data_IF_133453131786
#
_entry.id   IF_133453131786
#
_cell.length_a   1.000
_cell.length_b   1.000
_cell.length_c   1.000
_cell.angle_alpha   90.00
_cell.angle_beta   90.00
_cell.angle_gamma   90.00
#
_symmetry.space_group_name_H-M   'P 1'
#
loop_
_entity.id
_entity.type
_entity.pdbx_description
1 polymer ?
#
# COMPACT_ATOMS: atom_id res chain seq x y z
N UNK A 1 27.09 26.12 -35.09
CA UNK A 1 26.29 26.40 -34.53
C UNK A 1 25.08 26.09 -33.63
N UNK A 2 25.54 26.09 -32.22
CA UNK A 2 25.21 24.92 -31.60
C UNK A 2 23.68 25.43 -31.21
N UNK A 3 22.71 24.83 -31.75
CA UNK A 3 21.37 24.77 -31.17
C UNK A 3 21.03 24.10 -30.16
N UNK A 4 21.02 24.67 -28.72
CA UNK A 4 20.07 23.95 -27.96
C UNK A 4 20.64 24.48 -26.20
N UNK A 5 20.55 25.72 -25.97
CA UNK A 5 20.86 26.52 -24.80
C UNK A 5 18.86 26.80 -24.61
N UNK A 6 18.66 26.21 -23.01
CA UNK A 6 18.11 26.83 -22.29
C UNK A 6 16.96 28.05 -22.74
N UNK A 7 16.44 28.84 -23.12
CA UNK A 7 16.08 30.07 -23.34
C UNK A 7 15.47 30.89 -21.94
N UNK A 8 15.20 31.66 -21.83
CA UNK A 8 14.60 32.33 -20.42
C UNK A 8 12.99 32.54 -21.08
N UNK A 9 12.51 31.81 -19.86
CA UNK A 9 10.93 31.09 -20.08
C UNK A 9 11.08 30.15 -20.33
N UNK A 10 11.89 29.47 -20.67
CA UNK A 10 11.94 27.81 -21.30
C UNK A 10 11.49 26.84 -20.43
N UNK A 11 10.56 26.08 -20.30
CA UNK A 11 10.40 24.96 -19.28
C UNK A 11 8.71 24.87 -19.25
N UNK A 12 8.50 23.83 -18.94
CA UNK A 12 6.71 23.65 -18.23
C UNK A 12 6.82 24.84 -16.97
N UNK A 13 5.80 25.38 -17.33
CA UNK A 13 5.37 26.91 -15.91
C UNK A 13 4.98 25.85 -14.43
N UNK A 14 6.19 26.54 -13.84
CA UNK A 14 6.07 25.32 -12.50
C UNK A 14 4.65 25.17 -11.78
N UNK A 15 4.22 24.11 -11.86
CA UNK A 15 2.63 23.42 -10.97
C UNK A 15 2.07 23.63 -12.32
N UNK A 16 1.88 24.08 -13.76
CA UNK A 16 0.68 24.00 -14.67
C UNK A 16 -0.13 22.69 -14.49
N UNK A 17 0.48 21.97 -14.85
CA UNK A 17 -0.40 20.71 -14.94
C UNK A 17 -0.61 19.69 -13.68
N UNK A 18 0.30 20.04 -12.64
CA UNK A 18 -0.21 19.31 -11.50
C UNK A 18 -1.23 19.81 -10.97
N UNK A 19 -2.13 21.07 -11.12
CA UNK A 19 -3.09 21.91 -11.10
C UNK A 19 -4.53 21.12 -11.31
N UNK A 20 -4.14 20.64 -12.54
CA UNK A 20 -5.39 20.20 -13.01
C UNK A 20 -5.99 18.57 -12.39
N UNK A 21 -4.72 17.88 -12.57
CA UNK A 21 -4.71 16.39 -11.40
C UNK A 21 -4.76 16.78 -10.19
N UNK A 22 -4.29 17.30 -9.83
CA UNK A 22 -4.61 17.86 -8.50
C UNK A 22 -6.22 17.59 -7.82
N UNK A 23 -6.71 19.00 -8.85
CA UNK A 23 -8.05 18.80 -8.20
C UNK A 23 -8.95 18.24 -8.85
N UNK A 24 -8.67 16.65 -9.55
CA UNK A 24 -9.44 16.01 -9.45
C UNK A 24 -9.44 14.71 -8.48
N UNK A 25 -7.71 14.87 -7.99
CA UNK A 25 -7.63 14.04 -6.72
C UNK A 25 -8.52 14.30 -5.67
N UNK A 26 -7.61 15.88 -5.45
CA UNK A 26 -8.55 16.17 -4.47
C UNK A 26 -10.67 16.16 -4.39
N UNK A 27 -10.93 16.54 -5.81
CA UNK A 27 -12.67 15.96 -5.54
C UNK A 27 -13.10 14.24 -5.53
N UNK A 28 -11.92 13.46 -6.08
CA UNK A 28 -11.95 12.33 -5.86
C UNK A 28 -12.37 11.87 -4.39
N UNK A 29 -10.91 12.55 -3.56
CA UNK A 29 -10.99 12.39 -2.53
C UNK A 29 -12.23 12.86 -1.02
N UNK A 30 -12.99 14.01 -1.90
CA UNK A 30 -14.35 14.36 -1.33
C UNK A 30 -15.36 13.79 -1.56
N UNK A 31 -15.62 13.38 -2.72
CA UNK A 31 -16.50 12.27 -3.44
C UNK A 31 -16.03 10.66 -3.17
N UNK A 32 -16.91 10.21 -1.93
CA UNK A 32 -16.44 9.08 -1.56
C UNK A 32 -15.58 8.25 -1.61
N UNK A 33 -15.33 6.95 -1.92
CA UNK A 33 -14.04 6.50 -1.43
C UNK A 33 -12.87 6.24 -2.66
N UNK A 34 -11.65 6.86 -2.52
CA UNK A 34 -10.51 7.08 -3.35
C UNK A 34 -10.20 5.92 -3.95
N UNK A 35 -9.63 6.32 -5.31
CA UNK A 35 -9.34 4.60 -6.06
C UNK A 35 -8.16 4.13 -5.00
N UNK A 36 -7.34 4.70 -4.23
CA UNK A 36 -6.27 3.54 -3.49
C UNK A 36 -7.40 2.87 -2.48
N UNK A 37 -8.51 3.90 -1.81
CA UNK A 37 -9.46 2.83 -0.92
C UNK A 37 -9.98 1.66 -1.46
N UNK A 38 -10.59 1.71 -2.25
CA UNK A 38 -11.36 0.82 -3.79
C UNK A 38 -10.12 -0.66 -3.61
N UNK A 39 -8.66 0.01 -3.96
CA UNK A 39 -7.85 -0.88 -3.82
C UNK A 39 -7.60 -1.76 -3.01
N UNK A 40 -7.43 -1.36 -1.53
CA UNK A 40 -6.95 -1.82 -0.04
C UNK A 40 -8.16 -2.36 0.07
N UNK A 41 -9.76 -1.54 0.18
CA UNK A 41 -10.56 -2.69 -0.07
C UNK A 41 -10.51 -3.83 -0.40
N UNK A 42 -10.51 -3.99 -1.17
CA UNK A 42 -10.52 -5.01 -2.28
C UNK A 42 -9.48 -5.96 -1.86
N UNK A 43 -8.38 -5.74 -1.55
CA UNK A 43 -7.00 -6.67 -1.12
C UNK A 43 -7.55 -7.24 -0.22
N UNK A 44 -8.09 -6.65 0.72
CA UNK A 44 -8.33 -6.91 2.31
C UNK A 44 -8.95 -7.90 2.40
N UNK A 45 -10.35 -7.61 1.19
CA UNK A 45 -11.67 -8.64 1.19
C UNK A 45 -11.39 -9.76 0.60
N UNK A 46 -10.73 -9.97 -0.63
CA UNK A 46 -10.08 -11.18 -0.83
C UNK A 46 -8.97 -12.07 -0.44
N UNK A 47 -8.28 -11.20 0.52
CA UNK A 47 -7.77 -11.67 1.45
C UNK A 47 -8.29 -12.84 2.62
N UNK A 48 -8.98 -12.00 3.28
CA UNK A 48 -9.84 -12.61 3.76
C UNK A 48 -10.77 -13.89 3.67
N UNK A 49 -11.95 -13.62 2.22
CA UNK A 49 -12.11 -14.93 1.67
C UNK A 49 -11.49 -16.20 1.44
N UNK A 50 -10.55 -15.78 0.73
CA UNK A 50 -9.34 -16.87 0.81
C UNK A 50 -8.56 -17.40 2.36
N UNK A 51 -8.67 -16.73 3.36
CA UNK A 51 -7.94 -17.47 4.36
C UNK A 51 -9.62 -18.03 5.12
N UNK A 52 -10.59 -17.63 4.57
CA UNK A 52 -11.93 -18.48 5.08
C UNK A 52 -12.00 -19.82 4.00
N UNK A 53 -12.05 -19.03 3.24
CA UNK A 53 -12.05 -20.79 2.46
C UNK A 53 -10.84 -21.89 2.03
N UNK A 54 -9.72 -21.23 2.72
CA UNK A 54 -8.89 -21.98 2.94
C UNK A 54 -8.90 -23.01 4.57
N UNK A 55 -9.31 -22.31 5.24
CA UNK A 55 -10.00 -23.02 6.62
C UNK A 55 -11.08 -23.55 6.49
N UNK A 56 -11.99 -23.71 5.28
CA UNK A 56 -13.10 -24.43 5.76
C UNK A 56 -12.28 -25.28 5.00
N UNK A 57 -11.73 -25.18 3.75
CA UNK A 57 -10.51 -26.61 2.87
C UNK A 57 -9.86 -27.68 4.00
N UNK A 58 -9.50 -26.89 5.10
CA UNK A 58 -8.29 -27.95 6.11
C UNK A 58 -9.31 -28.43 6.79
N UNK A 59 -10.31 -27.91 6.87
CA UNK A 59 -11.65 -28.80 8.23
C UNK A 59 -12.23 -29.97 7.54
N UNK A 60 -12.14 -30.10 6.24
CA UNK A 60 -13.15 -31.32 5.72
C UNK A 60 -12.02 -32.72 5.12
N UNK A 61 -12.72 -33.50 5.36
CA UNK A 61 -12.22 -34.62 4.61
C UNK A 61 -13.16 -34.58 3.16
N UNK A 62 -12.40 -35.90 2.22
CA UNK A 62 -13.20 -36.20 1.17
C UNK A 62 -14.66 -36.39 1.05
N UNK A 63 -14.89 -37.31 1.70
CA UNK A 63 -16.54 -37.63 1.97
C UNK A 63 -16.84 -36.56 2.02
N UNK A 64 -16.87 -35.83 3.02
CA UNK A 64 -17.60 -34.21 3.48
C UNK A 64 -17.41 -33.01 2.10
N UNK A 65 -16.71 -33.32 1.44
CA UNK A 65 -16.54 -32.50 0.21
C UNK A 65 -17.35 -33.18 -0.79
N UNK A 66 -17.40 -33.90 -1.52
CA UNK A 66 -17.80 -35.16 -2.55
C UNK A 66 -19.00 -35.79 -2.32
N UNK A 67 -19.21 -36.05 -0.80
CA UNK A 67 -20.55 -36.75 -0.81
C UNK A 67 -20.45 -38.56 -1.07
N UNK A 68 -20.92 -38.86 -0.03
CA UNK A 68 -20.30 -40.28 0.42
C UNK A 68 -21.07 -41.33 -1.07
N UNK A 69 -21.58 -40.78 -1.95
CA UNK A 69 -22.15 -41.29 -2.64
C UNK A 69 -21.37 -41.30 -4.62
N UNK A 70 -20.26 -40.41 -4.67
CA UNK A 70 -19.52 -40.15 -5.27
C UNK A 70 -18.27 -41.05 -5.72
N UNK A 71 -18.07 -41.24 -6.64
CA UNK A 71 -16.86 -41.58 -6.83
C UNK A 71 -15.62 -41.32 -6.40
N UNK A 72 -14.60 -41.50 -6.27
CA UNK A 72 -13.37 -41.01 -5.31
C UNK A 72 -12.98 -39.86 -6.65
N UNK A 73 -12.99 -40.45 -8.06
CA UNK A 73 -12.65 -38.94 -8.81
C UNK A 73 -13.20 -37.67 -8.99
N UNK A 74 -14.53 -38.14 -9.08
CA UNK A 74 -15.21 -36.97 -8.94
C UNK A 74 -15.42 -36.27 -7.78
N UNK A 75 -15.27 -37.25 -6.50
CA UNK A 75 -14.95 -36.10 -5.14
C UNK A 75 -13.53 -35.30 -5.05
N UNK A 76 -12.26 -36.09 -5.85
CA UNK A 76 -11.17 -35.13 -6.06
C UNK A 76 -11.39 -33.84 -6.80
N UNK A 77 -12.03 -34.36 -7.68
CA UNK A 77 -12.25 -33.50 -8.63
C UNK A 77 -12.44 -32.31 -7.99
N UNK A 78 -14.27 -32.13 -7.04
CA UNK A 78 -14.66 -31.22 -6.66
C UNK A 78 -13.96 -30.36 -5.57
N UNK A 79 -12.76 -31.27 -4.97
CA UNK A 79 -11.89 -30.40 -3.98
C UNK A 79 -11.00 -29.58 -4.40
N UNK A 80 -10.47 -30.06 -5.56
CA UNK A 80 -9.75 -29.59 -6.34
C UNK A 80 -10.23 -27.87 -7.25
N UNK A 81 -11.36 -28.49 -7.38
CA UNK A 81 -12.04 -27.04 -7.97
C UNK A 81 -12.52 -26.20 -6.68
N UNK A 82 -12.78 -26.49 -5.40
CA UNK A 82 -12.61 -25.66 -4.44
C UNK A 82 -11.25 -24.95 -4.42
N UNK A 83 -10.40 -25.71 -4.53
CA UNK A 83 -8.90 -25.53 -4.45
C UNK A 83 -8.66 -24.41 -4.93
N UNK A 84 -8.67 -24.77 -6.37
CA UNK A 84 -8.66 -23.28 -7.43
C UNK A 84 -9.24 -22.35 -7.09
N UNK A 85 -10.39 -22.30 -6.64
CA UNK A 85 -11.16 -20.77 -5.88
C UNK A 85 -10.62 -20.49 -5.23
N UNK A 86 -10.23 -21.12 -4.08
CA UNK A 86 -9.58 -20.59 -3.03
C UNK A 86 -8.09 -19.96 -3.60
N UNK A 87 -7.03 -20.76 -4.08
CA UNK A 87 -6.34 -19.57 -5.48
C UNK A 87 -6.59 -18.74 -6.23
N UNK A 88 -7.47 -18.62 -6.42
CA UNK A 88 -8.25 -17.58 -7.11
C UNK A 88 -8.57 -15.75 -6.35
N UNK A 89 -8.78 -15.95 -5.46
CA UNK A 89 -9.05 -15.26 -4.05
C UNK A 89 -7.36 -14.63 -3.89
N UNK A 90 -6.95 -15.21 -3.77
CA UNK A 90 -5.22 -14.81 -3.54
C UNK A 90 -5.18 -14.26 -4.53
N UNK A 91 -4.81 -14.82 -5.47
CA UNK A 91 -4.33 -13.81 -6.95
C UNK A 91 -4.80 -11.99 -6.60
N UNK A 92 -6.57 -12.76 -6.98
CA UNK A 92 -6.99 -11.49 -6.94
C UNK A 92 -6.53 -10.69 -5.73
N UNK A 93 -5.95 -11.01 -4.26
CA UNK A 93 -5.89 -10.09 -3.04
C UNK A 93 -4.19 -9.38 -3.97
N UNK A 94 -3.37 -10.22 -4.65
CA UNK A 94 -2.22 -10.01 -4.65
C UNK A 94 -2.32 -9.14 -6.07
N UNK A 95 -3.15 -9.22 -7.23
CA UNK A 95 -3.17 -8.42 -8.25
C UNK A 95 -3.60 -6.76 -7.58
N UNK A 96 -4.44 -6.42 -6.78
CA UNK A 96 -4.66 -5.20 -6.01
C UNK A 96 -3.99 -5.20 -5.01
N UNK A 97 -3.04 -5.82 -4.77
CA UNK A 97 -1.45 -5.44 -3.92
C UNK A 97 -0.27 -4.40 -4.59
N UNK A 98 -0.64 -5.29 -5.72
CA UNK A 98 0.49 -4.50 -6.52
C UNK A 98 0.31 -3.06 -7.29
N UNK A 99 -1.24 -3.26 -7.85
CA UNK A 99 -2.07 -1.92 -7.95
C UNK A 99 -1.72 -0.80 -6.68
N UNK A 100 -1.75 -0.90 -5.68
CA UNK A 100 -1.35 -0.42 -4.38
C UNK A 100 -0.09 0.02 -4.15
N UNK A 101 0.76 -0.77 -4.88
CA UNK A 101 2.23 -0.78 -4.13
C UNK A 101 3.16 0.43 -4.11
N UNK A 102 2.69 1.22 -5.22
CA UNK A 102 2.98 2.45 -6.02
C UNK A 102 3.08 3.52 -5.09
N UNK A 103 1.47 3.28 -4.52
CA UNK A 103 1.21 4.81 -3.26
C UNK A 103 1.56 4.80 -2.01
N UNK A 104 1.63 3.36 -1.64
CA UNK A 104 2.41 2.91 -0.32
C UNK A 104 3.95 3.06 -0.16
N UNK A 105 4.52 2.74 -1.38
CA UNK A 105 6.21 2.40 -1.02
C UNK A 105 6.53 3.91 -2.05
N UNK A 106 7.11 4.84 -0.96
CA UNK A 106 7.46 6.21 -2.09
C UNK A 106 9.03 6.03 -2.66
N UNK A 107 9.16 6.34 -4.21
CA UNK A 107 10.21 6.41 -4.34
C UNK A 107 11.23 7.77 -4.06
N UNK A 108 12.70 7.33 -3.91
CA UNK A 108 14.15 7.93 -3.22
C UNK A 108 13.38 9.76 -3.54
N UNK A 109 12.91 9.25 -4.64
CA UNK A 109 13.03 10.90 -5.20
C UNK A 109 11.87 11.78 -5.51
N UNK A 110 10.81 10.93 -4.36
CA UNK A 110 10.11 11.68 -3.96
C UNK A 110 10.00 12.19 -2.91
N UNK A 111 10.80 11.48 -2.21
CA UNK A 111 11.75 11.85 -0.87
C UNK A 111 12.18 13.40 -0.46
N UNK A 112 12.08 14.43 0.38
CA UNK A 112 12.24 15.68 0.55
C UNK A 112 13.62 15.50 1.62
N UNK A 113 14.76 15.40 0.46
CA UNK A 113 15.71 15.10 1.10
C UNK A 113 16.69 16.72 1.87
N UNK A 114 15.80 17.23 1.46
CA UNK A 114 15.88 18.94 2.15
C UNK A 114 15.06 19.86 2.52
N UNK A 115 14.86 20.30 3.51
CA UNK A 115 14.20 21.41 4.08
C UNK A 115 14.12 22.43 3.02
N UNK A 116 13.45 23.45 4.16
CA UNK A 116 12.70 24.92 3.26
C UNK A 116 14.34 25.56 2.78
N UNK A 117 13.90 25.78 1.21
CA UNK A 117 15.05 26.73 0.60
C UNK A 117 16.32 26.12 0.09
N UNK A 118 16.21 24.30 0.24
CA UNK A 118 17.24 23.49 0.34
C UNK A 118 18.61 23.88 1.61
N UNK A 119 17.85 24.20 2.97
CA UNK A 119 17.99 24.24 4.25
C UNK A 119 18.03 22.68 4.62
N UNK A 120 18.60 22.65 6.00
CA UNK A 120 18.80 21.13 7.01
C UNK A 120 17.27 20.75 6.68
N UNK A 121 16.57 19.60 7.12
CA UNK A 121 15.23 19.13 7.70
C UNK A 121 15.27 19.12 8.80
N UNK A 122 14.28 20.17 9.15
CA UNK A 122 13.82 20.93 10.68
C UNK A 122 12.84 19.11 11.21
N UNK A 123 13.52 18.64 11.74
CA UNK A 123 12.77 17.77 12.86
C UNK A 123 12.43 18.24 13.39
N UNK A 124 11.13 18.72 13.83
CA UNK A 124 10.30 18.80 14.97
C UNK A 124 10.25 17.85 15.89
N UNK A 125 10.92 18.61 17.00
CA UNK A 125 11.16 17.29 18.00
C UNK A 125 9.61 18.15 18.69
N UNK A 126 8.93 16.80 19.28
CA UNK A 126 7.69 17.52 20.39
C UNK A 126 8.31 18.32 21.61
N UNK A 127 7.84 18.61 22.19
CA UNK A 127 7.92 19.35 23.82
C UNK A 127 8.46 18.20 24.93
N UNK A 128 7.65 17.29 24.56
CA UNK A 128 8.37 15.94 25.38
C UNK A 128 9.45 15.28 25.42
N UNK A 129 9.63 15.03 24.04
CA UNK A 129 10.81 14.76 23.19
C UNK A 129 12.00 15.37 23.96
N UNK A 130 11.90 16.34 23.63
CA UNK A 130 13.08 17.76 23.96
C UNK A 130 12.99 17.76 25.77
N UNK A 131 12.01 17.69 25.98
CA UNK A 131 12.07 18.00 27.88
C UNK A 131 13.01 16.53 28.37
N UNK A 132 12.75 15.31 27.51
CA UNK A 132 12.95 14.28 28.17
C UNK A 132 14.86 14.21 27.60
N UNK A 133 15.08 14.59 26.60
CA UNK A 133 16.61 14.99 26.17
C UNK A 133 17.11 15.89 27.22
N UNK A 134 16.93 16.86 27.43
CA UNK A 134 17.22 17.87 28.38
C UNK A 134 17.61 17.28 30.02
N UNK A 135 16.68 15.96 30.32
CA UNK A 135 16.58 15.45 31.08
C UNK A 135 17.48 14.42 31.51
N UNK A 136 17.49 13.87 30.05
CA UNK A 136 19.07 12.60 29.89
C UNK A 136 20.30 13.32 30.03
N UNK A 137 20.21 14.42 29.35
CA UNK A 137 21.31 15.17 29.40
C UNK A 137 22.76 15.41 30.72
N UNK A 138 21.15 16.23 31.26
CA UNK A 138 21.64 16.59 32.92
C UNK A 138 22.25 15.64 33.99
N UNK A 139 21.53 14.17 33.85
CA UNK A 139 22.19 13.29 34.19
C UNK A 139 23.32 12.63 34.58
N UNK A 140 23.54 12.74 32.94
CA UNK A 140 25.00 12.41 32.80
C UNK A 140 25.93 13.13 33.28
N UNK A 141 26.06 14.66 33.37
CA UNK A 141 26.92 15.69 33.79
C UNK A 141 27.24 15.01 35.26
N UNK A 142 26.51 14.60 35.92
CA UNK A 142 26.15 14.51 37.66
C UNK A 142 26.84 12.96 37.83
N UNK A 143 27.50 12.06 37.55
CA UNK A 143 28.29 10.74 37.55
C UNK A 143 29.79 11.31 37.16
N UNK A 144 29.99 12.33 36.98
CA UNK A 144 31.48 12.58 36.89
C UNK A 144 32.21 13.32 38.07
#
# INVERSE_FOLDING_TARGET
MARGGKRDGSGRKLGSLTKRTRAIAEQAATEGKAPLEVMLDNMRHFQQVALDAEAVLAGLTAEEIGGKDLSPEDQFKMLLAKAKNAAGFRQMAQECARDAAAYMHPKLTAIEHTGAKGGPILIRASKEQRDAAVSAALRVDTDA
#
